data_IF_717578414921
#
_entry.id   IF_717578414921
#
_cell.length_a   1.000
_cell.length_b   1.000
_cell.length_c   1.000
_cell.angle_alpha   90.00
_cell.angle_beta   90.00
_cell.angle_gamma   90.00
#
_symmetry.space_group_name_H-M   'P 1'
#
loop_
_entity.id
_entity.type
_entity.pdbx_description
1 polymer ?
#
# COMPACT_ATOMS: atom_id res chain seq x y z
N UNK A 1 30.87 45.39 10.83
CA UNK A 1 31.34 45.17 9.29
C UNK A 1 30.37 44.08 8.89
N UNK A 2 29.38 44.62 7.46
CA UNK A 2 29.07 43.53 6.88
C UNK A 2 29.39 42.39 6.37
N UNK A 3 29.05 41.45 5.83
CA UNK A 3 28.04 41.16 4.35
C UNK A 3 27.58 39.47 4.90
N UNK A 4 26.62 38.83 4.79
CA UNK A 4 25.36 39.07 3.85
C UNK A 4 25.32 37.53 3.17
N UNK A 5 23.95 36.99 3.31
CA UNK A 5 23.04 36.63 2.02
C UNK A 5 24.27 35.01 1.47
N UNK A 6 23.19 34.08 1.52
CA UNK A 6 22.17 32.96 1.49
C UNK A 6 21.59 32.67 0.10
N UNK A 7 21.17 31.67 -0.15
CA UNK A 7 20.56 30.78 -1.56
C UNK A 7 19.41 30.06 -1.12
N UNK A 8 18.64 30.31 -1.40
CA UNK A 8 17.47 29.10 -1.54
C UNK A 8 17.39 28.33 -2.94
N UNK A 9 16.84 27.48 -3.21
CA UNK A 9 15.76 26.45 -3.80
C UNK A 9 16.11 26.53 -5.68
N UNK A 10 16.51 25.40 -5.98
CA UNK A 10 15.53 24.96 -7.47
C UNK A 10 15.26 24.23 -7.39
N UNK A 11 13.83 23.21 -7.74
CA UNK A 11 13.46 22.04 -8.49
C UNK A 11 13.66 21.96 -10.38
N UNK A 12 14.60 20.88 -10.16
CA UNK A 12 14.64 20.48 -12.01
C UNK A 12 13.32 19.49 -12.31
N UNK A 13 12.21 20.05 -12.80
CA UNK A 13 10.96 18.81 -13.69
C UNK A 13 11.62 19.15 -15.22
N UNK A 14 11.67 17.85 -15.86
CA UNK A 14 12.05 18.26 -17.29
C UNK A 14 10.92 17.05 -17.82
N UNK A 15 10.16 18.04 -18.54
CA UNK A 15 9.19 17.32 -19.80
C UNK A 15 10.19 18.65 -20.63
N UNK A 16 10.06 17.43 -21.90
CA UNK A 16 10.57 18.39 -23.13
C UNK A 16 10.39 17.48 -24.47
N UNK A 17 8.99 17.76 -25.01
CA UNK A 17 8.55 16.54 -26.25
C UNK A 17 8.74 18.23 -27.56
N UNK A 18 9.00 17.17 -28.76
CA UNK A 18 8.67 18.30 -29.87
C UNK A 18 9.99 19.35 -30.57
N UNK A 19 9.88 18.95 -31.90
CA UNK A 19 10.62 19.65 -32.40
C UNK A 19 10.74 18.45 -34.27
N UNK A 20 9.71 18.19 -34.90
CA UNK A 20 9.50 18.43 -36.24
C UNK A 20 11.42 18.98 -36.92
N UNK A 21 10.91 17.48 -38.21
CA UNK A 21 11.95 18.10 -39.30
C UNK A 21 11.36 17.97 -40.50
N UNK A 22 11.85 18.32 -41.68
CA UNK A 22 10.58 18.59 -42.74
C UNK A 22 10.19 17.72 -43.68
N UNK A 23 9.45 18.39 -44.65
CA UNK A 23 9.39 17.65 -45.89
C UNK A 23 10.23 17.61 -46.74
N UNK A 24 10.15 16.56 -47.83
CA UNK A 24 10.54 16.92 -49.23
C UNK A 24 9.77 15.98 -50.53
N UNK A 25 9.40 16.68 -51.24
CA UNK A 25 8.14 16.32 -52.58
C UNK A 25 8.51 14.92 -53.41
N UNK A 26 8.35 14.57 -54.18
CA UNK A 26 8.49 14.09 -55.44
C UNK A 26 7.22 12.74 -55.97
N UNK A 27 6.59 13.65 -56.70
CA UNK A 27 5.54 13.13 -57.94
C UNK A 27 6.11 11.95 -58.76
N UNK A 28 5.29 11.03 -59.01
CA UNK A 28 4.74 9.80 -59.74
C UNK A 28 3.55 9.46 -59.91
N UNK A 29 2.56 9.32 -60.53
CA UNK A 29 1.67 8.64 -61.00
C UNK A 29 1.61 7.55 -61.42
N UNK A 30 0.00 6.61 -61.17
CA UNK A 30 -0.01 5.55 -62.27
C UNK A 30 -1.05 4.68 -61.12
N UNK A 31 -2.52 4.85 -61.16
CA UNK A 31 -3.08 3.83 -61.07
C UNK A 31 -4.33 3.58 -60.06
N UNK A 32 -5.64 3.20 -60.32
CA UNK A 32 -6.73 2.61 -58.83
C UNK A 32 -6.69 1.44 -58.79
N UNK A 33 -6.40 0.65 -57.80
CA UNK A 33 -6.52 -0.65 -57.56
C UNK A 33 -7.24 -0.22 -55.83
N UNK A 34 -8.47 -0.87 -55.76
CA UNK A 34 -9.26 -0.42 -54.71
C UNK A 34 -8.36 -1.62 -53.80
N UNK A 35 -8.82 -1.11 -52.75
CA UNK A 35 -8.22 -1.82 -51.36
C UNK A 35 -9.44 -2.44 -50.55
N UNK A 36 -9.92 -3.23 -50.23
CA UNK A 36 -11.31 -3.62 -49.74
C UNK A 36 -11.21 -2.73 -47.64
N UNK A 37 -12.08 -2.00 -47.74
CA UNK A 37 -12.38 -1.09 -46.39
C UNK A 37 -12.66 -2.61 -45.42
N UNK A 38 -11.37 -2.99 -44.29
CA UNK A 38 -11.73 -3.59 -43.52
C UNK A 38 -12.00 -2.30 -42.19
N UNK A 39 -13.53 -2.22 -42.61
CA UNK A 39 -14.17 -1.81 -41.13
C UNK A 39 -14.10 -2.82 -40.10
N UNK A 40 -12.75 -2.63 -39.18
CA UNK A 40 -12.66 -3.00 -37.89
C UNK A 40 -13.69 -2.60 -37.12
N UNK A 41 -14.40 -3.30 -36.66
CA UNK A 41 -15.21 -2.76 -36.02
C UNK A 41 -15.05 -3.83 -35.02
N UNK A 42 -14.12 -2.97 -34.09
CA UNK A 42 -13.76 -3.39 -32.86
C UNK A 42 -14.74 -3.11 -31.77
N UNK A 43 -15.69 -4.08 -32.03
CA UNK A 43 -16.29 -4.57 -30.52
C UNK A 43 -15.18 -5.01 -29.30
N UNK A 44 -14.70 -4.10 -28.64
CA UNK A 44 -13.99 -4.13 -27.36
C UNK A 44 -14.93 -4.93 -26.34
N UNK A 45 -14.82 -6.00 -26.58
CA UNK A 45 -15.16 -6.65 -25.49
C UNK A 45 -14.32 -7.08 -24.27
N UNK A 46 -14.43 -5.76 -23.47
CA UNK A 46 -13.47 -6.06 -22.42
C UNK A 46 -14.27 -6.88 -21.61
N UNK A 47 -13.18 -8.37 -21.81
CA UNK A 47 -13.29 -9.85 -21.04
C UNK A 47 -13.69 -9.20 -19.45
N UNK A 48 -14.33 -8.93 -18.60
CA UNK A 48 -14.38 -8.78 -17.27
C UNK A 48 -13.21 -10.08 -16.78
N UNK A 49 -12.50 -9.62 -16.38
CA UNK A 49 -11.58 -10.44 -15.85
C UNK A 49 -12.36 -11.42 -14.67
N UNK A 50 -12.94 -12.68 -14.92
CA UNK A 50 -13.00 -13.80 -14.07
C UNK A 50 -11.84 -13.79 -12.98
N UNK A 51 -12.62 -13.36 -11.62
CA UNK A 51 -12.24 -13.16 -10.39
C UNK A 51 -11.92 -11.87 -9.36
N UNK A 52 -12.22 -10.73 -10.27
CA UNK A 52 -12.47 -9.58 -9.60
C UNK A 52 -13.64 -9.44 -8.42
N UNK A 53 -13.34 -9.42 -7.46
CA UNK A 53 -14.45 -9.21 -6.19
C UNK A 53 -14.49 -8.11 -5.40
N UNK A 54 -16.22 -7.86 -5.64
CA UNK A 54 -16.59 -6.29 -5.15
C UNK A 54 -16.56 -6.54 -3.55
N UNK A 55 -16.17 -5.59 -3.34
CA UNK A 55 -15.86 -5.97 -1.59
C UNK A 55 -17.25 -4.50 -1.00
N UNK A 56 -17.99 -4.36 0.28
CA UNK A 56 -19.34 -4.79 0.06
C UNK A 56 -19.81 -4.81 1.30
N UNK A 57 -18.98 -3.65 2.39
CA UNK A 57 -19.52 -3.96 3.57
C UNK A 57 -20.52 -3.92 4.19
N UNK A 58 -21.28 -4.42 5.15
CA UNK A 58 -22.37 -5.03 5.56
C UNK A 58 -22.92 -3.77 6.08
N UNK A 59 -24.36 -3.44 5.65
CA UNK A 59 -24.94 -2.50 6.68
C UNK A 59 -25.00 -2.37 7.93
N UNK A 60 -24.34 -1.58 8.62
CA UNK A 60 -24.30 -1.64 10.44
C UNK A 60 -22.23 -1.43 10.13
N UNK A 61 -21.60 -1.64 9.13
CA UNK A 61 -20.07 -1.40 9.25
C UNK A 61 -19.87 -2.85 9.93
N UNK A 62 -17.78 -3.45 9.67
CA UNK A 62 -17.16 -3.87 10.33
C UNK A 62 -17.15 -4.23 11.59
N UNK A 63 -17.03 -5.23 12.52
CA UNK A 63 -16.76 -5.63 13.45
C UNK A 63 -15.73 -4.37 13.99
N UNK A 64 -16.06 -3.42 15.00
CA UNK A 64 -14.90 -2.62 15.54
C UNK A 64 -14.04 -2.71 17.04
N UNK A 65 -12.94 -2.32 17.13
CA UNK A 65 -12.24 -2.63 18.22
C UNK A 65 -12.38 -1.24 19.04
N UNK A 66 -12.09 -0.89 20.44
CA UNK A 66 -11.99 -0.01 21.30
C UNK A 66 -11.09 1.31 21.05
N UNK A 67 -9.86 0.54 20.05
CA UNK A 67 -9.25 1.67 19.46
C UNK A 67 -9.77 2.14 17.93
N UNK A 68 -9.62 3.33 17.71
CA UNK A 68 -9.46 4.17 16.16
C UNK A 68 -8.88 4.16 15.48
N UNK A 69 -8.33 3.84 14.10
CA UNK A 69 -7.22 4.29 13.40
C UNK A 69 -7.26 5.44 12.55
N UNK A 70 -6.41 6.60 13.04
CA UNK A 70 -6.36 7.70 12.21
C UNK A 70 -6.11 6.89 10.85
N UNK A 71 -6.61 7.36 9.64
CA UNK A 71 -6.84 6.50 8.74
C UNK A 71 -5.26 7.85 8.03
N UNK A 72 -4.95 7.78 6.95
CA UNK A 72 -3.87 8.53 5.60
C UNK A 72 -4.17 7.60 4.83
N UNK A 73 -4.53 8.28 3.83
CA UNK A 73 -4.93 8.21 2.21
C UNK A 73 -3.45 6.81 1.60
N UNK A 74 -4.11 6.07 1.27
CA UNK A 74 -3.14 5.44 0.52
C UNK A 74 -2.78 5.83 -1.03
N UNK A 75 -1.83 5.24 -2.12
CA UNK A 75 -1.80 5.80 -3.37
C UNK A 75 -3.96 6.07 -3.83
N UNK A 76 -3.57 7.52 -4.50
CA UNK A 76 -4.95 7.76 -5.37
C UNK A 76 -4.90 6.66 -6.17
N UNK A 77 -6.44 6.55 -6.85
CA UNK A 77 -6.74 5.76 -7.84
C UNK A 77 -6.77 4.42 -7.64
N UNK A 78 -6.66 3.81 -6.93
CA UNK A 78 -6.77 2.40 -6.44
C UNK A 78 -7.55 1.90 -6.31
N UNK A 79 -7.98 0.56 -6.63
CA UNK A 79 -9.68 -0.44 -7.15
C UNK A 79 -9.88 -0.73 -5.61
N UNK A 80 -9.23 -0.77 -4.89
CA UNK A 80 -9.55 -1.05 -3.30
C UNK A 80 -8.52 0.10 -2.48
N UNK A 81 -9.15 0.35 -1.28
CA UNK A 81 -9.25 1.48 -0.43
C UNK A 81 -9.50 1.04 1.30
N UNK A 82 -8.63 1.36 1.46
CA UNK A 82 -9.23 1.30 3.22
C UNK A 82 -9.83 2.09 3.46
N UNK A 83 -11.16 1.75 4.17
CA UNK A 83 -12.40 2.71 4.53
C UNK A 83 -12.57 3.35 6.31
N UNK A 84 -11.62 2.47 7.20
CA UNK A 84 -11.83 2.11 8.50
C UNK A 84 -10.52 1.08 9.29
N UNK A 85 -9.83 1.73 10.28
CA UNK A 85 -9.37 0.81 10.46
C UNK A 85 -9.47 0.95 12.40
N UNK A 86 -9.50 -0.16 13.23
CA UNK A 86 -9.63 -0.28 14.85
C UNK A 86 -8.59 -0.97 14.92
N UNK A 87 -7.71 -1.09 16.49
CA UNK A 87 -7.33 -2.00 17.26
C UNK A 87 -7.41 -1.66 18.78
N UNK A 88 -7.31 -3.04 19.11
CA UNK A 88 -7.15 -3.27 20.76
C UNK A 88 -6.07 -3.63 21.20
N UNK A 89 -5.27 -3.11 21.97
CA UNK A 89 -3.84 -3.76 23.18
C UNK A 89 -3.99 -4.40 23.99
N UNK A 90 -4.04 -5.86 24.04
CA UNK A 90 -4.26 -6.59 25.43
C UNK A 90 -2.77 -6.65 25.60
N UNK A 91 -2.58 -5.77 26.98
CA UNK A 91 -1.46 -5.42 28.06
C UNK A 91 -1.19 -6.60 29.01
N UNK A 92 -2.43 -7.75 28.84
CA UNK A 92 -2.12 -8.60 30.37
C UNK A 92 -1.21 -9.62 29.55
N UNK A 93 -0.69 -9.92 28.19
CA UNK A 93 0.09 -10.61 28.00
C UNK A 93 1.52 -10.40 27.78
N UNK A 94 2.74 -11.38 27.78
CA UNK A 94 3.94 -10.55 27.61
C UNK A 94 5.12 -11.80 26.55
N UNK A 95 4.83 -11.03 25.42
CA UNK A 95 4.64 -9.72 24.99
C UNK A 95 3.61 -9.02 24.65
N UNK A 96 2.80 -8.01 25.19
CA UNK A 96 1.36 -7.45 25.06
C UNK A 96 1.51 -8.20 23.23
N UNK A 97 -0.25 -8.07 23.22
CA UNK A 97 -0.62 -8.44 21.76
C UNK A 97 -1.51 -7.52 21.17
N UNK A 98 -1.89 -7.12 19.95
CA UNK A 98 -2.58 -6.23 19.28
C UNK A 98 -3.43 -6.90 18.08
N UNK A 99 -4.68 -6.91 18.52
CA UNK A 99 -5.78 -7.40 17.72
C UNK A 99 -5.90 -6.21 16.65
N UNK A 100 -6.55 -6.55 15.25
CA UNK A 100 -6.61 -5.10 13.97
C UNK A 100 -7.76 -5.43 13.74
N UNK A 101 -8.83 -4.44 13.49
CA UNK A 101 -10.12 -5.00 12.11
C UNK A 101 -10.19 -3.22 11.68
N UNK A 102 -10.96 -4.14 10.28
CA UNK A 102 -10.75 -2.95 9.23
C UNK A 102 -11.88 -3.09 8.50
N UNK A 103 -12.32 -2.09 7.17
CA UNK A 103 -13.10 -2.37 6.17
C UNK A 103 -12.36 -1.43 5.08
N UNK A 104 -12.47 -2.41 3.89
CA UNK A 104 -11.97 -1.83 2.87
C UNK A 104 -13.58 -2.09 1.59
N UNK A 105 -13.54 -1.32 1.11
CA UNK A 105 -14.28 -0.85 -0.05
C UNK A 105 -13.98 -0.89 -1.96
N UNK A 106 -14.47 -1.27 -2.61
CA UNK A 106 -14.12 -1.39 -3.91
C UNK A 106 -13.92 -2.50 -4.39
N UNK A 107 -13.00 -2.85 -5.46
CA UNK A 107 -12.81 -4.05 -6.22
C UNK A 107 -11.79 -4.85 -5.79
N UNK A 108 -11.35 -5.90 -5.41
CA UNK A 108 -9.89 -6.45 -5.52
C UNK A 108 -9.78 -7.04 -6.56
N UNK A 109 -9.14 -6.82 -7.30
CA UNK A 109 -8.40 -7.52 -8.64
C UNK A 109 -8.04 -8.78 -8.71
N UNK A 110 -8.76 -9.23 -10.07
CA UNK A 110 -8.21 -11.22 -9.73
C UNK A 110 -6.75 -11.18 -9.27
N UNK A 111 -6.70 -12.10 -8.76
CA UNK A 111 -5.20 -12.54 -8.10
C UNK A 111 -4.36 -11.59 -7.14
N UNK A 112 -4.54 -10.31 -6.58
CA UNK A 112 -3.79 -9.78 -5.82
C UNK A 112 -4.97 -9.61 -4.49
N UNK A 113 -3.78 -9.68 -3.36
CA UNK A 113 -3.76 -9.95 -2.55
C UNK A 113 -3.83 -8.76 -1.46
N UNK A 114 -4.56 -8.33 -0.29
CA UNK A 114 -4.27 -7.54 0.80
C UNK A 114 -3.27 -8.14 1.68
N UNK A 115 -2.26 -7.23 2.23
CA UNK A 115 -1.32 -7.52 3.31
C UNK A 115 -1.01 -6.27 4.41
N UNK A 116 -0.53 -6.66 5.27
CA UNK A 116 -0.77 -5.89 6.83
C UNK A 116 0.68 -5.86 6.79
N UNK A 117 1.18 -5.06 7.10
CA UNK A 117 2.50 -4.78 7.29
C UNK A 117 2.75 -3.49 8.47
N UNK A 118 3.95 -3.90 9.39
CA UNK A 118 3.86 -3.10 10.66
C UNK A 118 5.07 -2.56 10.49
N UNK A 119 5.18 -1.16 11.09
CA UNK A 119 6.00 -0.24 10.88
C UNK A 119 6.28 0.84 12.21
N UNK A 120 7.63 0.73 12.86
CA UNK A 120 7.44 0.94 14.52
C UNK A 120 7.91 2.24 13.97
N UNK A 121 7.30 2.82 14.09
CA UNK A 121 8.01 4.33 13.98
C UNK A 121 9.36 5.13 14.51
N UNK A 122 10.32 5.40 13.98
CA UNK A 122 11.60 6.07 14.49
C UNK A 122 11.40 7.28 15.33
N UNK A 123 10.13 7.48 15.67
CA UNK A 123 9.66 9.01 16.25
C UNK A 123 9.06 8.07 17.32
N UNK A 124 8.59 7.20 17.60
CA UNK A 124 8.30 6.77 19.31
C UNK A 124 9.13 5.75 19.67
N UNK A 125 9.17 5.45 21.48
CA UNK A 125 10.55 4.62 21.97
C UNK A 125 9.53 3.47 22.85
N UNK A 126 9.99 2.57 22.90
CA UNK A 126 9.56 1.24 23.73
C UNK A 126 9.96 1.53 25.00
N UNK A 127 9.66 1.22 25.95
CA UNK A 127 9.78 0.82 27.39
C UNK A 127 10.64 0.57 28.21
N UNK A 128 11.87 0.00 27.66
CA UNK A 128 13.03 0.25 28.33
C UNK A 128 13.17 0.92 28.36
N UNK A 129 14.26 1.19 29.74
CA UNK A 129 14.88 2.43 30.27
C UNK A 129 16.18 3.09 29.60
N UNK A 130 16.26 2.10 28.48
CA UNK A 130 17.19 2.92 27.63
C UNK A 130 16.56 3.80 26.05
N UNK A 131 15.21 3.23 25.86
CA UNK A 131 14.11 4.13 24.97
C UNK A 131 14.42 4.10 23.30
N UNK A 132 14.54 2.30 23.19
CA UNK A 132 14.50 2.47 22.18
C UNK A 132 13.67 2.95 20.69
N UNK A 133 14.52 3.86 19.87
CA UNK A 133 13.93 3.60 18.67
C UNK A 133 12.99 2.95 18.12
N UNK A 134 11.91 3.02 17.66
CA UNK A 134 11.33 2.04 16.51
C UNK A 134 12.09 2.03 15.25
N UNK A 135 12.54 0.75 14.68
CA UNK A 135 13.26 0.92 13.63
C UNK A 135 13.30 0.90 12.18
N UNK A 136 12.12 1.97 12.17
CA UNK A 136 11.98 2.22 10.45
C UNK A 136 11.95 1.21 9.73
N UNK A 137 11.73 -0.08 10.01
CA UNK A 137 11.63 -1.06 9.09
C UNK A 137 9.83 -1.69 9.20
N UNK A 138 9.46 -2.29 7.74
CA UNK A 138 8.55 -2.79 7.82
C UNK A 138 8.22 -4.15 8.02
N UNK A 139 7.87 -4.94 8.80
CA UNK A 139 7.47 -6.69 9.24
C UNK A 139 6.31 -7.10 8.52
N UNK A 140 6.05 -7.54 7.74
CA UNK A 140 4.62 -8.31 7.19
C UNK A 140 3.87 -9.42 8.57
N UNK A 141 2.63 -8.88 8.76
CA UNK A 141 1.76 -8.85 9.84
C UNK A 141 1.57 -10.45 9.44
N UNK A 142 0.64 -10.33 8.27
CA UNK A 142 0.03 -11.44 7.28
C UNK A 142 -1.12 -10.50 6.44
N UNK A 143 -1.61 -11.60 5.54
CA UNK A 143 -2.17 -11.34 4.69
C UNK A 143 -3.89 -11.33 5.20
N UNK A 144 -4.27 -10.00 4.56
CA UNK A 144 -5.99 -10.29 5.03
C UNK A 144 -6.51 -10.89 4.34
N UNK A 145 -7.56 -11.90 5.04
CA UNK A 145 -8.81 -12.41 4.37
C UNK A 145 -9.86 -11.51 5.02
N UNK A 146 -10.47 -10.94 3.59
CA UNK A 146 -11.83 -10.02 3.74
C UNK A 146 -13.29 -10.95 3.81
N UNK A 147 -14.05 -11.05 4.75
CA UNK A 147 -15.54 -11.13 4.06
C UNK A 147 -16.19 -9.98 3.76
N UNK A 148 -17.26 -9.53 2.73
CA UNK A 148 -17.73 -8.70 2.43
C UNK A 148 -16.89 -7.36 2.61
N UNK A 149 -15.66 -7.10 2.35
CA UNK A 149 -14.56 -6.16 3.12
C UNK A 149 -14.58 -5.91 4.06
N UNK A 150 -15.37 -6.68 5.10
CA UNK A 150 -14.53 -6.84 6.17
C UNK A 150 -13.41 -7.81 6.74
N UNK A 151 -12.63 -7.22 8.13
CA UNK A 151 -11.59 -8.43 8.28
C UNK A 151 -11.40 -7.80 9.99
N UNK A 152 -10.92 -8.95 9.76
CA UNK A 152 -10.40 -8.85 11.47
C UNK A 152 -9.24 -10.19 11.92
N UNK A 153 -8.06 -9.16 12.53
CA UNK A 153 -6.95 -10.09 12.86
C UNK A 153 -6.76 -10.38 14.35
N UNK A 154 -7.05 -11.94 14.80
CA UNK A 154 -6.57 -12.12 16.17
C UNK A 154 -5.06 -11.59 16.83
N UNK A 155 -5.27 -11.12 17.89
CA UNK A 155 -4.25 -10.51 18.65
C UNK A 155 -2.78 -11.24 18.11
N UNK A 156 -1.78 -10.76 17.66
CA UNK A 156 -0.61 -10.48 17.43
C UNK A 156 0.52 -10.22 18.35
N UNK A 157 1.76 -10.72 19.35
CA UNK A 157 2.32 -10.19 19.57
C UNK A 157 3.03 -9.08 19.08
N UNK A 158 2.95 -8.02 20.13
CA UNK A 158 4.33 -7.12 19.76
C UNK A 158 5.58 -7.40 19.59
N UNK A 159 6.74 -7.38 18.92
CA UNK A 159 7.82 -8.46 18.36
C UNK A 159 8.50 -8.64 19.62
N UNK A 160 8.49 -7.90 20.71
CA UNK A 160 9.45 -8.39 21.73
C UNK A 160 8.47 -7.64 23.30
N UNK A 161 8.69 -8.05 24.95
CA UNK A 161 8.06 -7.95 25.76
C UNK A 161 8.30 -6.59 26.10
N UNK A 162 9.17 -5.46 26.12
CA UNK A 162 9.76 -3.88 26.03
C UNK A 162 8.80 -3.03 25.63
N UNK A 163 8.62 -3.92 24.39
CA UNK A 163 7.92 -3.38 23.23
C UNK A 163 6.73 -2.54 23.31
N UNK A 164 5.87 -1.91 24.29
CA UNK A 164 5.10 -0.92 24.78
C UNK A 164 5.86 0.58 24.67
N UNK A 165 4.89 1.55 24.38
CA UNK A 165 5.65 2.59 24.15
C UNK A 165 5.59 2.92 22.74
N UNK A 166 6.11 1.87 21.68
CA UNK A 166 5.85 2.29 20.31
C UNK A 166 4.49 2.67 19.65
N UNK A 167 5.00 3.28 18.73
CA UNK A 167 3.69 3.43 17.65
C UNK A 167 3.95 2.81 16.66
N UNK A 168 2.99 1.98 16.12
CA UNK A 168 3.09 1.15 14.68
C UNK A 168 2.18 1.79 13.63
N UNK A 169 2.95 2.37 12.76
CA UNK A 169 1.96 2.38 11.17
C UNK A 169 2.03 1.07 10.81
N UNK A 170 0.20 0.95 10.64
CA UNK A 170 -0.17 -0.17 9.60
C UNK A 170 -0.54 -0.11 8.17
N UNK A 171 0.44 -0.09 7.52
CA UNK A 171 0.49 0.21 6.08
C UNK A 171 -0.48 -1.68 5.54
N UNK A 172 -1.68 -1.20 4.69
CA UNK A 172 -2.23 -1.58 4.50
C UNK A 172 -2.24 -1.81 2.92
N UNK A 173 -1.47 -2.93 2.48
CA UNK A 173 -1.03 -2.93 0.62
C UNK A 173 -1.82 -4.00 0.05
N UNK A 174 -1.75 -3.38 -1.06
CA UNK A 174 -1.85 -4.50 -2.52
C UNK A 174 -1.31 -4.98 -2.98
N UNK A 175 -0.71 -6.39 -3.07
CA UNK A 175 0.16 -7.22 -3.56
C UNK A 175 -0.58 -7.96 -4.60
N UNK A 176 0.27 -8.02 -5.36
CA UNK A 176 0.35 -9.67 -6.42
C UNK A 176 0.82 -10.69 -5.87
N UNK A 177 1.15 -12.18 -6.92
CA UNK A 177 1.08 -13.33 -6.53
C UNK A 177 2.75 -13.14 -5.91
N UNK A 178 3.53 -12.34 -6.58
CA UNK A 178 4.97 -12.29 -6.46
C UNK A 178 5.35 -11.58 -4.98
N UNK A 179 5.09 -10.18 -4.78
CA UNK A 179 5.16 -9.91 -3.46
C UNK A 179 4.30 -10.55 -2.34
N UNK A 180 3.45 -11.01 -2.21
CA UNK A 180 2.47 -11.65 -1.55
C UNK A 180 3.81 -12.65 -1.49
N UNK A 181 4.51 -14.10 -2.31
CA UNK A 181 4.77 -14.66 -1.67
C UNK A 181 6.13 -14.33 -0.70
N UNK A 182 6.77 -13.01 -1.37
CA UNK A 182 7.37 -12.52 -0.88
C UNK A 182 7.50 -12.23 0.91
N UNK A 183 6.25 -11.65 0.89
CA UNK A 183 5.89 -11.03 2.17
C UNK A 183 5.60 -12.56 3.12
N UNK A 184 5.24 -13.33 2.70
CA UNK A 184 5.03 -14.97 3.03
C UNK A 184 6.37 -15.41 3.36
N UNK A 185 7.23 -15.67 2.39
CA UNK A 185 8.90 -16.00 3.12
C UNK A 185 9.18 -15.17 4.40
N UNK A 186 9.56 -14.02 4.27
CA UNK A 186 9.96 -12.88 5.08
C UNK A 186 9.15 -13.71 5.99
N UNK A 187 8.19 -13.67 6.82
CA UNK A 187 7.52 -13.20 7.63
C UNK A 187 7.60 -14.46 8.40
N UNK A 188 7.85 -15.89 7.33
CA UNK A 188 8.18 -17.17 8.29
C UNK A 188 9.20 -17.11 8.18
N UNK A 189 10.76 -16.91 7.53
CA UNK A 189 11.84 -17.36 7.30
C UNK A 189 12.83 -16.33 8.04
N UNK A 190 12.33 -14.77 8.10
CA UNK A 190 12.80 -14.01 8.61
C UNK A 190 14.24 -13.45 8.07
N UNK A 191 14.15 -13.61 6.94
CA UNK A 191 16.03 -13.63 6.29
C UNK A 191 16.33 -12.06 6.21
N UNK A 192 15.72 -11.06 6.31
CA UNK A 192 15.90 -9.96 6.16
C UNK A 192 15.56 -8.85 7.82
N UNK A 193 15.97 -8.17 8.28
CA UNK A 193 15.65 -6.77 8.76
C UNK A 193 14.57 -6.14 8.73
N UNK A 194 13.83 -6.94 7.83
CA UNK A 194 12.25 -6.18 7.66
C UNK A 194 12.38 -5.76 5.92
N UNK A 195 11.41 -4.76 5.56
CA UNK A 195 11.58 -3.73 4.29
C UNK A 195 11.24 -2.53 4.68
N UNK A 196 12.31 -1.91 4.22
CA UNK A 196 12.61 -0.42 4.13
C UNK A 196 11.12 0.30 2.94
N UNK A 197 10.50 0.67 2.71
CA UNK A 197 9.64 1.89 2.09
C UNK A 197 9.90 1.97 0.66
N UNK A 198 10.89 2.09 0.59
CA UNK A 198 11.94 2.17 -0.81
C UNK A 198 11.61 0.63 -1.59
N UNK A 199 11.72 -0.43 -0.88
CA UNK A 199 11.86 -2.24 -1.10
C UNK A 199 10.29 -2.33 -1.34
N UNK A 200 9.37 -1.61 -0.45
CA UNK A 200 7.77 -1.90 -0.85
C UNK A 200 7.69 -1.15 -2.61
N UNK A 201 8.13 0.00 -2.45
CA UNK A 201 7.79 0.76 -3.83
C UNK A 201 8.24 -0.04 -4.91
N UNK A 202 9.84 -0.85 -4.92
CA UNK A 202 9.69 -1.00 -6.15
C UNK A 202 9.50 -2.70 -6.23
N UNK A 203 8.30 -3.38 -5.25
CA UNK A 203 7.54 -4.29 -5.32
C UNK A 203 6.61 -4.52 -6.27
N UNK A 204 5.99 -3.05 -6.64
CA UNK A 204 5.33 -2.37 -7.11
C UNK A 204 3.39 -2.75 -6.19
N UNK A 205 4.10 -3.16 -5.18
CA UNK A 205 2.86 -3.16 -3.98
C UNK A 205 2.34 -1.57 -3.59
N UNK A 206 1.45 -1.10 -4.03
CA UNK A 206 0.76 0.25 -3.40
C UNK A 206 0.53 0.24 -2.23
N UNK A 207 0.27 1.13 -1.53
CA UNK A 207 -0.19 1.46 -0.28
C UNK A 207 -1.81 1.49 -0.52
N UNK A 208 -2.92 1.13 0.02
CA UNK A 208 -4.41 1.12 -0.10
C UNK A 208 -4.81 1.92 1.33
N UNK A 209 -4.17 2.04 2.49
CA UNK A 209 -4.22 2.61 3.81
C UNK A 209 -3.02 2.29 4.68
N UNK A 210 -2.86 3.49 5.62
CA UNK A 210 -2.34 3.64 6.60
C UNK A 210 -2.90 4.05 7.59
N UNK A 211 -3.11 3.18 9.22
CA UNK A 211 -3.28 3.93 10.11
C UNK A 211 -2.45 3.46 11.36
N UNK A 212 -2.08 4.41 12.40
CA UNK A 212 -1.56 4.35 13.27
C UNK A 212 -2.09 3.39 14.58
N UNK A 213 -1.24 2.79 15.57
CA UNK A 213 -1.74 2.53 16.97
C UNK A 213 -0.84 2.12 17.48
N UNK A 214 -1.14 2.89 18.63
CA UNK A 214 -0.28 4.24 19.79
C UNK A 214 -0.46 3.00 20.83
N UNK A 215 0.71 2.04 21.18
CA UNK A 215 0.99 1.21 22.72
C UNK A 215 1.02 1.96 23.81
N UNK A 216 1.14 3.02 23.74
CA UNK A 216 0.84 4.00 25.10
C UNK A 216 -0.45 3.70 25.47
N UNK A 217 -0.72 3.88 26.94
CA UNK A 217 -1.90 3.97 27.76
C UNK A 217 -2.65 5.06 27.47
#
# INVERSE_FOLDING_TARGET
>A
MTVVVGALVAVLVVVGAVLLSRSNTSTASVGPTAAPTRSANATATTAAAAGAVALQPPPGGCTALEGKGVLRAGAPGLPVVLRSASYAVDRSTTPAGVSRAGQLTGTLPAGAHVWLLTYPRPDSVDSTPEHHPGSARLYPIGEITTTDGCWTLQPRALGYPEALGLTYDQYVVLADATASQDFADERINKKRDGFSLKELSIRAAPIIGIYAVPTTP
#
